data_IF_459925441528
#
_entry.id   IF_459925441528
#
_cell.length_a   1.000
_cell.length_b   1.000
_cell.length_c   1.000
_cell.angle_alpha   90.00
_cell.angle_beta   90.00
_cell.angle_gamma   90.00
#
_symmetry.space_group_name_H-M   'P 1'
#
loop_
_entity.id
_entity.type
_entity.pdbx_description
1 polymer ?
#
# COMPACT_ATOMS: atom_id res chain seq x y z
N UNK A 1 -2.22 6.03 16.86
CA UNK A 1 -1.45 4.58 16.12
C UNK A 1 -1.79 5.11 14.79
N UNK A 2 -1.17 5.40 13.82
CA UNK A 2 -1.88 5.62 12.26
C UNK A 2 -2.16 4.25 11.75
N UNK A 3 -3.57 3.83 11.20
CA UNK A 3 -3.18 2.87 10.27
C UNK A 3 -2.84 3.28 8.82
N UNK A 4 -2.47 1.88 8.95
CA UNK A 4 -1.90 2.33 6.65
C UNK A 4 -2.92 1.54 5.80
N UNK A 5 -3.12 1.94 4.74
CA UNK A 5 -4.05 0.98 3.90
C UNK A 5 -2.88 0.98 2.72
N UNK A 6 -2.34 -0.20 2.20
CA UNK A 6 -1.93 -0.79 1.30
C UNK A 6 -2.81 -0.81 -0.11
N UNK A 7 -3.15 0.20 -1.18
CA UNK A 7 -4.34 -0.50 -2.28
C UNK A 7 -3.06 -1.03 -3.35
N UNK A 8 -3.37 -1.94 -3.96
CA UNK A 8 -2.31 -1.95 -4.87
C UNK A 8 -3.65 -2.56 -6.12
N UNK A 9 -3.05 -1.76 -7.27
CA UNK A 9 -4.60 -2.56 -8.35
C UNK A 9 -3.62 -4.14 -9.18
N UNK A 10 -4.49 -5.10 -9.88
CA UNK A 10 -4.25 -6.61 -10.27
C UNK A 10 -3.80 -6.95 -10.13
N UNK A 11 -3.12 -8.28 -9.99
CA UNK A 11 -2.88 -9.11 -9.24
C UNK A 11 -1.54 -10.52 -9.56
N UNK A 12 -1.36 -10.49 -8.28
CA UNK A 12 -0.11 -11.29 -8.16
C UNK A 12 -0.16 -12.47 -8.53
N UNK A 13 0.42 -12.26 -9.81
CA UNK A 13 0.68 -13.88 -11.20
C UNK A 13 1.48 -14.74 -10.59
N UNK A 14 2.40 -14.27 -9.68
CA UNK A 14 3.80 -14.85 -9.29
C UNK A 14 3.39 -15.79 -7.75
N UNK A 15 3.55 -16.93 -7.32
CA UNK A 15 2.88 -17.39 -6.20
C UNK A 15 3.77 -17.19 -5.37
N UNK A 16 5.46 -17.33 -5.53
CA UNK A 16 6.17 -16.79 -4.68
C UNK A 16 6.39 -15.00 -4.14
N UNK A 17 5.87 -14.45 -5.09
CA UNK A 17 5.48 -12.81 -4.70
C UNK A 17 4.61 -12.96 -4.14
N UNK A 18 3.34 -13.93 -3.88
CA UNK A 18 2.22 -13.67 -3.44
C UNK A 18 2.94 -13.95 -1.81
N UNK A 19 3.90 -15.54 -1.83
CA UNK A 19 4.27 -15.89 -0.87
C UNK A 19 4.99 -14.44 0.17
N UNK A 20 5.63 -14.26 -0.42
CA UNK A 20 6.23 -12.83 -0.05
C UNK A 20 5.17 -11.96 0.62
N UNK A 21 4.72 -11.28 -0.07
CA UNK A 21 3.75 -10.66 0.70
C UNK A 21 3.25 -10.61 1.71
N UNK A 22 2.30 -11.92 1.36
CA UNK A 22 1.65 -12.61 2.73
C UNK A 22 2.31 -12.72 3.93
N UNK A 23 3.53 -13.27 4.01
CA UNK A 23 4.64 -13.04 5.11
C UNK A 23 5.15 -11.46 5.92
N UNK A 24 5.10 -10.22 4.84
CA UNK A 24 5.03 -9.17 5.28
C UNK A 24 3.62 -8.91 5.73
N UNK A 25 2.66 -8.98 5.11
CA UNK A 25 1.40 -8.80 5.85
C UNK A 25 1.67 -9.16 7.03
N UNK A 26 1.42 -10.11 7.58
CA UNK A 26 1.56 -11.33 8.65
C UNK A 26 2.05 -10.38 9.96
N UNK A 27 3.64 -9.97 9.56
CA UNK A 27 4.41 -9.05 10.75
C UNK A 27 3.58 -7.76 10.88
N UNK A 28 3.09 -6.87 9.40
CA UNK A 28 2.83 -6.06 9.57
C UNK A 28 1.22 -5.46 9.78
N UNK A 29 0.69 -6.81 10.57
CA UNK A 29 -0.60 -6.40 11.28
C UNK A 29 -0.82 -6.23 12.11
N UNK A 30 0.53 -6.09 13.15
CA UNK A 30 0.63 -6.08 14.23
C UNK A 30 1.00 -4.36 14.63
N UNK A 31 1.12 -3.76 13.30
CA UNK A 31 1.52 -2.01 13.62
C UNK A 31 0.39 -1.70 12.82
N UNK A 32 -0.76 -2.09 12.36
CA UNK A 32 -2.11 -1.67 11.70
C UNK A 32 -2.18 -1.20 10.79
N UNK A 33 -1.44 -2.58 9.61
CA UNK A 33 -1.83 -1.85 8.50
C UNK A 33 -2.24 -2.90 7.60
N UNK A 34 -3.10 -2.62 6.76
CA UNK A 34 -3.94 -3.84 6.05
C UNK A 34 -3.64 -3.19 4.63
N UNK A 35 -4.21 -4.21 4.05
CA UNK A 35 -3.26 -4.61 2.53
C UNK A 35 -5.12 -5.01 1.89
N UNK A 36 -5.04 -4.05 0.49
CA UNK A 36 -6.45 -4.36 -0.05
C UNK A 36 -5.64 -4.07 -1.79
N UNK A 37 -6.18 -5.52 -2.12
CA UNK A 37 -5.60 -5.84 -3.50
C UNK A 37 -6.70 -5.51 -4.30
N UNK A 38 -6.90 -4.88 -5.07
CA UNK A 38 -8.36 -4.52 -6.11
C UNK A 38 -8.03 -5.32 -7.28
N UNK A 39 -8.83 -5.87 -7.96
CA UNK A 39 -8.78 -6.50 -9.76
C UNK A 39 -9.53 -5.76 -10.36
N UNK A 40 -10.25 -4.87 -10.22
CA UNK A 40 -11.37 -3.64 -10.54
C UNK A 40 -10.27 -3.37 -12.05
N UNK A 41 -11.56 -3.24 -12.80
CA UNK A 41 -10.85 -1.91 -13.63
C UNK A 41 -9.92 -0.30 -13.32
N UNK A 42 -9.26 -0.33 -13.98
CA UNK A 42 -8.55 1.24 -13.41
C UNK A 42 -9.14 2.19 -13.05
N UNK A 43 -10.31 2.99 -14.05
CA UNK A 43 -10.77 3.96 -13.66
C UNK A 43 -11.62 3.82 -12.22
N UNK A 44 -12.21 2.67 -12.23
CA UNK A 44 -13.19 2.27 -10.70
C UNK A 44 -12.08 2.17 -9.47
N UNK A 45 -10.60 1.29 -9.72
CA UNK A 45 -9.75 1.92 -8.76
C UNK A 45 -9.64 2.92 -8.25
N UNK A 46 -9.11 3.88 -9.11
CA UNK A 46 -9.18 5.58 -9.64
C UNK A 46 -9.66 6.17 -8.30
N UNK A 47 -10.84 5.78 -8.83
CA UNK A 47 -12.43 6.59 -8.25
C UNK A 47 -12.60 6.28 -6.75
N UNK A 48 -12.21 4.79 -6.47
CA UNK A 48 -12.25 4.54 -4.82
C UNK A 48 -11.67 4.92 -4.03
N UNK A 49 -9.63 5.44 -4.60
CA UNK A 49 -8.96 5.85 -4.52
C UNK A 49 -8.89 7.35 -3.96
N UNK A 50 -9.67 8.25 -4.41
CA UNK A 50 -9.91 9.61 -4.66
C UNK A 50 -11.45 9.57 -3.45
N UNK A 51 -12.42 8.40 -3.28
CA UNK A 51 -13.26 8.54 -2.35
C UNK A 51 -13.10 8.00 -1.22
N UNK A 52 -11.40 7.76 -0.83
CA UNK A 52 -11.21 7.60 0.62
C UNK A 52 -10.62 8.70 0.90
N UNK A 53 -10.45 9.07 2.44
CA UNK A 53 -10.31 10.46 2.99
C UNK A 53 -9.33 9.79 3.85
N UNK A 54 -7.90 10.70 3.67
CA UNK A 54 -6.73 10.54 4.65
C UNK A 54 -5.57 10.92 3.60
N UNK A 55 -4.36 10.28 4.19
CA UNK A 55 -3.28 10.86 3.30
C UNK A 55 -2.63 10.07 2.59
N UNK A 56 -2.47 10.47 1.29
CA UNK A 56 -2.53 9.42 -0.03
C UNK A 56 -1.64 9.44 -0.33
N UNK A 57 -0.82 8.14 -0.57
CA UNK A 57 0.76 7.94 -0.33
C UNK A 57 0.81 7.55 -1.76
N UNK A 58 1.22 8.14 -3.39
CA UNK A 58 1.49 7.59 -4.45
C UNK A 58 2.76 6.97 -4.78
N UNK A 59 2.71 5.66 -4.93
CA UNK A 59 4.52 5.24 -5.89
C UNK A 59 4.25 5.48 -7.28
N UNK A 60 5.23 6.66 -7.22
CA UNK A 60 5.13 6.75 -8.93
C UNK A 60 6.80 7.03 -8.76
N UNK A 61 7.43 6.35 -9.60
CA UNK A 61 8.92 5.97 -10.40
C UNK A 61 9.53 7.93 -10.95
N UNK A 62 8.24 8.79 -10.88
CA UNK A 62 8.68 10.51 -11.08
C UNK A 62 8.83 10.77 -9.83
N UNK A 63 8.58 10.28 -8.49
CA UNK A 63 7.79 10.87 -7.52
C UNK A 63 9.20 10.91 -6.46
N UNK A 64 9.31 11.76 -5.82
CA UNK A 64 10.61 11.84 -4.42
C UNK A 64 10.83 10.62 -4.10
N UNK A 65 11.86 10.24 -3.90
CA UNK A 65 12.96 9.31 -3.47
C UNK A 65 12.77 9.62 -1.89
N UNK A 66 12.85 8.36 -0.78
CA UNK A 66 12.71 8.35 0.51
C UNK A 66 13.80 7.47 1.07
N UNK A 67 14.75 7.45 2.00
CA UNK A 67 15.59 6.37 2.73
C UNK A 67 14.19 5.99 3.45
N UNK A 68 14.98 4.42 4.36
CA UNK A 68 13.51 3.90 4.88
C UNK A 68 13.67 4.65 6.28
N UNK A 69 14.71 5.96 6.89
CA UNK A 69 14.76 6.33 7.73
C UNK A 69 13.53 7.52 7.64
N UNK A 70 13.74 8.32 6.85
CA UNK A 70 12.45 9.24 5.96
C UNK A 70 11.11 9.07 6.03
N UNK A 71 11.17 7.68 5.31
CA UNK A 71 10.22 7.00 5.32
C UNK A 71 9.02 6.79 6.65
N UNK A 72 9.86 6.43 7.15
CA UNK A 72 9.47 5.26 8.45
C UNK A 72 8.93 6.90 9.81
N UNK A 73 10.13 7.88 9.27
CA UNK A 73 9.36 9.67 9.75
C UNK A 73 8.06 9.75 9.54
N UNK A 74 7.86 10.09 8.36
CA UNK A 74 6.86 10.22 7.40
C UNK A 74 5.56 9.27 7.67
N UNK A 75 5.37 8.61 7.82
CA UNK A 75 4.38 7.50 8.25
C UNK A 75 3.92 7.62 9.60
N UNK A 76 5.01 7.89 10.50
CA UNK A 76 4.67 8.48 12.10
C UNK A 76 3.95 9.63 12.56
N UNK A 77 4.12 10.66 11.32
CA UNK A 77 3.39 11.79 11.30
C UNK A 77 2.13 12.35 11.78
#
# INVERSE_FOLDING_TARGET
>A
MGRLHLHLHGRLKDAAIKSLADVYEARLQSTGLTIHVHTDDLEKYLSKLESLKGQLFLLDEQGSTFTSIEFAKKIQS
#
